data_IF_560977576955
#
_entry.id   IF_560977576955
#
_cell.length_a   1.000
_cell.length_b   1.000
_cell.length_c   1.000
_cell.angle_alpha   90.00
_cell.angle_beta   90.00
_cell.angle_gamma   90.00
#
_symmetry.space_group_name_H-M   'P 1'
#
loop_
_entity.id
_entity.type
_entity.pdbx_description
1 polymer ?
#
# COMPACT_ATOMS: atom_id res chain seq x y z
N UNK A 1 11.10 -23.07 7.68
CA UNK A 1 9.76 -22.75 6.32
C UNK A 1 9.95 -21.52 6.17
N UNK A 2 9.52 -21.45 4.59
CA UNK A 2 9.26 -19.98 4.57
C UNK A 2 8.25 -18.68 4.72
N UNK A 3 7.89 -19.84 4.72
CA UNK A 3 6.04 -19.01 5.53
C UNK A 3 5.77 -19.66 6.66
N UNK A 4 5.11 -18.82 7.27
CA UNK A 4 4.96 -18.91 8.86
C UNK A 4 3.30 -18.91 9.16
N UNK A 5 2.37 -20.05 9.45
CA UNK A 5 1.09 -20.24 9.91
C UNK A 5 0.70 -20.35 11.26
N UNK A 6 1.58 -20.03 12.13
CA UNK A 6 1.39 -19.93 13.64
C UNK A 6 1.09 -18.93 13.88
N UNK A 7 1.98 -18.05 14.04
CA UNK A 7 1.75 -16.49 14.42
C UNK A 7 0.50 -15.59 14.44
N UNK A 8 -0.12 -16.12 13.34
CA UNK A 8 -1.57 -15.46 12.92
C UNK A 8 -2.24 -16.86 12.36
N UNK A 9 -3.72 -17.47 13.27
CA UNK A 9 -4.17 -18.27 12.43
C UNK A 9 -5.19 -17.93 11.16
N UNK A 10 -4.96 -16.65 11.12
CA UNK A 10 -5.77 -15.95 10.31
C UNK A 10 -5.12 -15.21 9.00
N UNK A 11 -3.67 -15.76 9.21
CA UNK A 11 -2.37 -15.10 8.32
C UNK A 11 -1.60 -16.10 7.82
N UNK A 12 -1.13 -15.85 6.56
CA UNK A 12 0.40 -16.68 6.21
C UNK A 12 1.32 -15.31 6.17
N UNK A 13 2.55 -15.82 7.01
CA UNK A 13 3.71 -14.12 7.81
C UNK A 13 4.50 -14.88 6.71
N UNK A 14 5.79 -14.13 6.13
CA UNK A 14 7.00 -14.73 6.12
C UNK A 14 7.75 -14.89 7.46
N UNK A 15 8.48 -15.58 7.59
CA UNK A 15 9.25 -16.13 9.00
C UNK A 15 10.10 -15.60 9.59
N UNK A 16 10.87 -14.23 8.40
CA UNK A 16 11.56 -13.35 8.86
C UNK A 16 10.59 -12.11 9.19
N UNK A 17 9.27 -11.78 9.65
CA UNK A 17 8.97 -10.46 9.75
C UNK A 17 9.63 -10.04 11.28
N UNK A 18 9.33 -8.94 10.96
CA UNK A 18 10.01 -7.77 12.33
C UNK A 18 9.38 -8.03 13.20
N UNK A 19 9.90 -8.25 14.66
CA UNK A 19 8.40 -8.40 15.90
C UNK A 19 8.59 -7.05 16.02
N UNK A 20 7.41 -7.11 16.38
CA UNK A 20 7.50 -5.26 16.55
C UNK A 20 7.26 -5.22 17.87
N UNK A 21 8.95 -3.80 18.26
CA UNK A 21 8.93 -4.08 19.49
C UNK A 21 7.84 -2.54 20.25
N UNK A 22 7.63 -3.10 21.04
CA UNK A 22 6.77 -2.44 22.10
C UNK A 22 7.02 -1.50 22.53
N UNK A 23 8.25 -1.52 22.99
CA UNK A 23 9.36 -0.34 23.54
C UNK A 23 9.15 1.43 23.32
N UNK A 24 9.03 1.53 21.72
CA UNK A 24 9.31 2.63 20.81
C UNK A 24 7.42 2.77 20.58
N UNK A 25 6.42 3.83 20.93
CA UNK A 25 5.49 3.58 20.42
C UNK A 25 5.36 4.59 18.80
N UNK A 26 6.27 5.45 18.50
CA UNK A 26 6.19 6.09 17.39
C UNK A 26 6.68 4.69 16.38
N UNK A 27 7.99 3.78 16.63
CA UNK A 27 8.51 2.66 15.77
C UNK A 27 7.00 1.75 15.85
N UNK A 28 6.32 1.38 16.76
CA UNK A 28 5.64 0.25 16.86
C UNK A 28 4.35 1.14 15.43
N UNK A 29 3.85 1.88 15.47
CA UNK A 29 3.02 2.90 15.06
C UNK A 29 3.57 2.76 13.17
N UNK A 30 4.84 3.44 13.18
CA UNK A 30 5.41 2.87 11.63
C UNK A 30 5.38 1.32 11.30
N UNK A 31 5.79 0.45 12.57
CA UNK A 31 5.58 -0.84 11.61
C UNK A 31 4.72 -1.23 11.52
N UNK A 32 3.60 -1.31 12.35
CA UNK A 32 2.48 -1.49 11.94
C UNK A 32 1.34 -0.89 10.77
N UNK A 33 1.88 0.35 10.13
CA UNK A 33 1.39 1.06 9.07
C UNK A 33 1.67 -0.42 7.61
N UNK A 34 0.43 0.22 7.28
CA UNK A 34 0.20 -0.94 6.05
C UNK A 34 1.23 -1.22 4.79
N UNK A 35 1.82 0.34 4.51
CA UNK A 35 3.32 0.06 3.66
C UNK A 35 4.31 -0.60 4.20
N UNK A 36 4.61 -1.11 5.41
CA UNK A 36 5.62 -1.91 6.17
C UNK A 36 5.02 -3.53 6.30
N UNK A 37 3.36 -3.37 6.52
CA UNK A 37 3.05 -4.95 7.01
C UNK A 37 2.67 -5.39 5.45
N UNK A 38 2.49 -5.08 4.60
CA UNK A 38 2.50 -5.93 3.09
C UNK A 38 3.53 -6.58 2.71
N UNK A 39 4.43 -6.00 3.26
CA UNK A 39 5.95 -7.17 2.80
C UNK A 39 6.02 -8.06 3.44
N UNK A 40 5.60 -8.40 4.39
CA UNK A 40 5.32 -9.58 5.05
C UNK A 40 4.19 -10.33 5.69
N UNK A 41 3.14 -9.79 5.31
CA UNK A 41 1.68 -10.20 5.89
C UNK A 41 1.17 -10.51 4.47
N UNK A 42 0.95 -11.48 4.22
CA UNK A 42 -0.25 -11.74 2.59
C UNK A 42 -1.32 -11.30 2.50
N UNK A 43 -2.19 -11.64 4.26
CA UNK A 43 -3.24 -10.52 4.30
C UNK A 43 -3.78 -9.17 3.84
N UNK A 44 -2.48 -8.53 4.69
CA UNK A 44 -2.29 -7.20 3.91
C UNK A 44 -1.76 -6.61 2.60
N UNK A 45 -1.17 -7.84 2.32
CA UNK A 45 -1.03 -7.68 0.61
C UNK A 45 -2.02 -8.03 -0.09
N UNK A 46 -2.87 -8.80 0.07
CA UNK A 46 -4.09 -9.07 -0.62
C UNK A 46 -5.57 -7.87 -0.64
N UNK A 47 -5.03 -6.76 0.73
CA UNK A 47 -6.19 -5.80 0.90
C UNK A 47 -5.99 -4.92 -0.29
N UNK A 48 -4.81 -4.25 -0.77
CA UNK A 48 -4.12 -3.36 -1.30
C UNK A 48 -4.13 -3.83 -2.94
N UNK A 49 -4.10 -5.66 -3.22
CA UNK A 49 -3.67 -6.07 -4.64
C UNK A 49 -4.25 -5.22 -5.52
N UNK A 50 -5.69 -5.21 -5.39
CA UNK A 50 -6.69 -4.62 -6.47
C UNK A 50 -7.00 -3.50 -6.04
N UNK A 51 -6.60 -1.95 -7.23
CA UNK A 51 -7.49 -0.98 -7.21
C UNK A 51 -8.35 -1.39 -6.91
N UNK A 52 -9.36 -1.70 -7.62
CA UNK A 52 -11.07 -1.67 -7.81
C UNK A 52 -11.54 -3.31 -7.51
N UNK A 53 -12.33 -3.55 -6.22
CA UNK A 53 -12.47 -4.78 -6.27
C UNK A 53 -14.07 -5.33 -7.09
N UNK A 54 -14.48 -6.20 -8.33
CA UNK A 54 -15.89 -6.05 -8.70
C UNK A 54 -16.58 -6.73 -7.69
N UNK A 55 -17.71 -6.98 -7.81
CA UNK A 55 -18.68 -6.78 -7.08
C UNK A 55 -18.92 -8.19 -6.24
N UNK A 56 -19.02 -9.39 -7.26
CA UNK A 56 -18.73 -10.59 -7.08
C UNK A 56 -16.84 -11.26 -7.16
N UNK A 57 -16.60 -10.54 -6.35
CA UNK A 57 -15.17 -10.90 -6.55
C UNK A 57 -14.45 -10.94 -5.19
N UNK A 58 -13.87 -11.84 -4.54
CA UNK A 58 -13.79 -12.30 -2.77
C UNK A 58 -12.10 -12.73 -2.74
N UNK A 59 -11.40 -12.25 -1.75
CA UNK A 59 -10.45 -13.02 -1.07
C UNK A 59 -10.84 -14.04 0.15
N UNK A 60 -10.83 -15.31 -0.10
CA UNK A 60 -10.75 -15.57 1.30
C UNK A 60 -9.25 -16.18 1.63
N UNK A 61 -8.44 -15.68 2.72
CA UNK A 61 -7.82 -16.28 3.62
C UNK A 61 -7.78 -16.94 4.35
N UNK A 62 -7.19 -18.17 4.72
CA UNK A 62 -7.34 -19.14 6.07
C UNK A 62 -8.87 -19.17 6.58
N UNK A 63 -9.89 -19.33 5.60
CA UNK A 63 -11.29 -19.46 5.62
C UNK A 63 -11.94 -17.87 6.08
N UNK A 64 -11.11 -16.74 6.34
CA UNK A 64 -11.71 -15.25 6.35
C UNK A 64 -11.70 -14.36 5.08
N UNK A 65 -12.75 -14.05 5.28
CA UNK A 65 -12.56 -13.37 3.78
C UNK A 65 -11.44 -12.03 3.88
N UNK A 66 -10.54 -11.48 3.32
CA UNK A 66 -9.86 -10.78 2.74
C UNK A 66 -10.58 -9.05 2.78
N UNK A 67 -10.33 -7.95 3.72
CA UNK A 67 -11.44 -6.95 3.42
C UNK A 67 -10.25 -6.21 2.26
N UNK A 68 -10.75 -5.52 1.35
CA UNK A 68 -10.09 -4.57 0.81
C UNK A 68 -9.81 -3.12 1.64
N UNK A 69 -8.43 -2.85 1.17
CA UNK A 69 -8.06 -1.38 1.49
C UNK A 69 -7.50 -0.46 0.62
N UNK A 70 -8.34 0.72 0.18
CA UNK A 70 -8.16 1.73 -0.14
C UNK A 70 -7.39 2.92 0.50
N UNK A 71 -5.93 2.61 -0.33
CA UNK A 71 -4.74 3.37 0.44
C UNK A 71 -5.33 5.13 0.07
N UNK A 72 -6.30 5.71 -0.46
CA UNK A 72 -6.66 7.01 -1.06
C UNK A 72 -7.68 7.21 0.52
N UNK A 73 -7.70 6.16 1.17
CA UNK A 73 -8.89 6.40 2.16
C UNK A 73 -7.67 7.15 3.24
N UNK A 74 -6.74 6.65 3.54
CA UNK A 74 -5.72 6.80 4.17
C UNK A 74 -5.03 8.06 4.31
N UNK A 75 -5.63 9.17 3.30
CA UNK A 75 -5.25 10.41 2.89
C UNK A 75 -6.14 11.62 3.31
N UNK A 76 -5.40 12.62 3.25
CA UNK A 76 -5.57 14.03 3.70
C UNK A 76 -5.28 14.98 2.49
N UNK A 77 -5.99 15.73 2.41
CA UNK A 77 -5.89 16.57 1.28
C UNK A 77 -5.40 16.08 0.22
N UNK A 78 -6.63 15.29 -0.37
CA UNK A 78 -6.73 14.52 -1.55
C UNK A 78 -6.69 15.41 -3.10
N UNK A 79 -5.80 15.56 -3.85
CA UNK A 79 -5.63 15.35 -5.20
C UNK A 79 -5.49 14.97 -6.16
N UNK A 80 -6.33 15.35 -7.48
CA UNK A 80 -6.75 14.40 -8.40
C UNK A 80 -5.88 15.33 -9.54
N UNK A 81 -4.47 14.45 -10.03
CA UNK A 81 -3.89 14.90 -11.41
C UNK A 81 -4.07 14.05 -12.12
N UNK A 82 -4.29 14.69 -13.18
CA UNK A 82 -4.29 13.83 -14.83
C UNK A 82 -3.12 14.12 -15.60
N UNK A 83 -2.77 13.10 -15.74
CA UNK A 83 -1.73 12.66 -16.94
C UNK A 83 -1.80 12.21 -17.83
N UNK A 84 -1.24 12.59 -19.16
CA UNK A 84 -1.84 12.53 -20.38
C UNK A 84 -0.05 12.02 -21.17
N UNK A 85 0.28 11.14 -20.89
CA UNK A 85 1.39 10.85 -21.52
C UNK A 85 1.32 10.45 -23.13
N UNK A 86 1.82 11.06 -24.16
CA UNK A 86 1.99 10.91 -25.86
C UNK A 86 2.68 9.61 -25.62
N UNK A 87 1.88 8.50 -26.13
CA UNK A 87 2.55 7.05 -26.25
C UNK A 87 2.84 6.69 -27.78
N UNK A 88 2.60 7.74 -28.36
CA UNK A 88 2.39 7.22 -30.26
C UNK A 88 2.37 8.70 -30.97
N UNK A 89 2.60 8.78 -32.29
CA UNK A 89 2.05 9.93 -33.07
C UNK A 89 0.87 9.88 -32.95
N UNK A 90 -0.53 9.34 -32.76
CA UNK A 90 -1.70 9.07 -32.56
C UNK A 90 -2.78 8.23 -31.28
N UNK A 91 -1.75 8.30 -30.63
CA UNK A 91 -2.25 8.15 -29.01
C UNK A 91 -1.61 8.37 -28.23
N UNK A 92 -2.72 9.03 -26.95
CA UNK A 92 -2.83 9.54 -25.60
C UNK A 92 -3.41 8.56 -24.99
N UNK A 93 -2.43 7.93 -24.05
CA UNK A 93 -2.99 7.41 -22.71
C UNK A 93 -3.59 8.64 -21.83
N UNK A 94 -4.61 8.36 -21.04
CA UNK A 94 -4.65 9.58 -19.28
C UNK A 94 -4.47 8.03 -17.99
N UNK A 95 -4.10 9.09 -17.66
CA UNK A 95 -3.64 8.24 -16.02
C UNK A 95 -4.28 9.57 -15.19
N UNK A 96 -5.23 8.79 -14.31
CA UNK A 96 -5.73 9.84 -12.97
C UNK A 96 -4.66 9.40 -12.36
N UNK A 97 -4.02 9.97 -11.57
CA UNK A 97 -3.00 10.20 -10.09
C UNK A 97 -3.97 10.37 -9.06
N UNK A 98 -3.81 10.15 -8.06
CA UNK A 98 -4.30 10.25 -6.66
C UNK A 98 -3.27 10.61 -5.68
N UNK A 99 -2.99 12.24 -5.19
CA UNK A 99 -2.44 12.44 -4.30
C UNK A 99 -2.81 12.85 -3.02
N UNK A 100 -1.45 12.50 -2.19
CA UNK A 100 -2.47 12.89 -0.92
C UNK A 100 -1.53 12.92 0.61
N UNK A 101 -1.45 13.84 1.28
CA UNK A 101 -0.69 13.18 2.13
C UNK A 101 -1.55 12.45 3.56
N UNK A 102 -0.46 11.17 3.91
CA UNK A 102 -0.77 10.28 5.18
C UNK A 102 -1.50 11.01 6.29
N UNK A 103 -2.47 10.40 6.51
CA UNK A 103 -3.18 10.97 8.09
C UNK A 103 -2.03 10.43 9.01
N UNK A 104 -1.61 9.47 9.06
CA UNK A 104 -0.37 9.14 10.43
C UNK A 104 1.24 10.88 9.94
N UNK A 105 1.13 11.28 9.10
CA UNK A 105 2.59 11.80 8.36
C UNK A 105 1.99 13.19 9.46
N UNK A 106 3.39 13.78 10.13
CA UNK A 106 4.49 13.40 9.70
C UNK A 106 5.05 12.51 10.60
N UNK A 107 4.17 11.72 11.35
CA UNK A 107 4.53 10.26 12.51
C UNK A 107 5.37 9.04 11.66
N UNK A 108 4.61 9.00 10.67
CA UNK A 108 5.04 7.92 9.72
C UNK A 108 6.54 8.56 8.64
N UNK A 109 7.08 7.54 8.42
CA UNK A 109 8.40 7.68 7.75
C UNK A 109 7.83 7.43 5.77
N UNK A 110 6.70 7.48 5.37
CA UNK A 110 6.26 6.69 4.54
C UNK A 110 5.71 7.48 3.48
N UNK A 111 6.11 7.34 2.22
CA UNK A 111 6.32 8.00 1.18
C UNK A 111 6.34 7.63 -0.76
N UNK A 112 5.84 8.00 -1.30
CA UNK A 112 5.74 7.03 -2.74
C UNK A 112 4.40 6.97 -3.57
N UNK A 113 4.62 6.25 -4.87
CA UNK A 113 3.31 6.14 -5.43
C UNK A 113 3.33 4.82 -5.50
N UNK A 114 1.84 4.53 -5.13
CA UNK A 114 0.93 2.75 -5.45
C UNK A 114 1.04 2.77 -6.91
N UNK A 115 1.56 2.21 -7.68
CA UNK A 115 1.35 1.64 -9.05
C UNK A 115 0.44 0.74 -9.40
N UNK A 116 -0.78 0.70 -10.01
CA UNK A 116 -1.64 -0.18 -11.01
C UNK A 116 -1.52 -0.44 -11.90
N UNK A 117 -1.12 -1.64 -12.70
CA UNK A 117 -1.45 -2.02 -14.36
C UNK A 117 -2.85 -2.97 -14.29
N UNK A 118 -4.08 -2.67 -15.12
CA UNK A 118 -4.55 -3.43 -15.57
C UNK A 118 -5.57 -4.00 -13.92
N UNK A 119 -5.83 -3.01 -13.12
CA UNK A 119 -6.50 -2.93 -11.93
C UNK A 119 -5.61 -3.74 -10.43
N UNK A 120 -3.82 -4.38 -11.18
CA UNK A 120 -3.47 -4.56 -10.40
C UNK A 120 -1.91 -3.98 -9.90
N UNK A 121 -2.20 -4.06 -8.74
CA UNK A 121 -0.67 -3.42 -8.39
C UNK A 121 0.33 -3.84 -8.44
N UNK A 122 1.36 -3.32 -9.44
CA UNK A 122 2.48 -3.68 -9.88
C UNK A 122 3.73 -3.10 -8.97
N UNK A 123 3.77 -1.93 -8.23
CA UNK A 123 4.90 -1.53 -7.32
C UNK A 123 4.35 -0.59 -6.15
N UNK A 124 4.49 -1.02 -5.19
CA UNK A 124 3.79 -0.43 -4.20
C UNK A 124 4.84 0.27 -3.44
N UNK A 125 4.28 1.81 -3.11
CA UNK A 125 5.14 2.87 -2.49
C UNK A 125 6.41 3.37 -3.17
N UNK A 126 6.46 3.18 -4.38
CA UNK A 126 7.66 3.84 -4.94
C UNK A 126 7.98 4.99 -4.85
N UNK A 127 9.39 5.18 -4.29
CA UNK A 127 9.50 6.46 -3.88
C UNK A 127 10.22 7.09 -5.20
N UNK A 128 9.58 8.16 -5.58
CA UNK A 128 9.95 9.05 -7.29
C UNK A 128 10.77 10.53 -6.57
N UNK A 129 10.72 10.36 -5.43
CA UNK A 129 10.96 12.25 -4.93
C UNK A 129 12.45 12.07 -4.41
N UNK A 130 13.66 12.89 -5.00
CA UNK A 130 14.84 13.01 -4.63
C UNK A 130 14.67 13.26 -3.38
N UNK A 131 15.59 12.04 -2.91
CA UNK A 131 16.44 12.31 -1.42
C UNK A 131 15.98 13.14 -0.52
N UNK A 132 14.88 14.07 -0.57
CA UNK A 132 14.92 15.40 0.26
C UNK A 132 13.29 14.82 1.34
N UNK A 133 13.62 15.38 2.87
CA UNK A 133 12.53 14.87 3.59
C UNK A 133 11.15 16.05 2.63
N UNK A 134 11.03 16.84 2.19
CA UNK A 134 9.96 17.46 1.82
C UNK A 134 9.03 16.30 1.16
N UNK A 135 8.78 15.47 0.45
CA UNK A 135 8.22 14.70 0.50
C UNK A 135 7.74 13.40 1.29
N UNK A 136 8.19 13.58 2.59
CA UNK A 136 7.72 12.61 3.93
C UNK A 136 6.02 12.82 3.76
N UNK A 137 5.66 11.76 3.53
CA UNK A 137 4.25 11.51 4.08
C UNK A 137 3.39 11.19 2.67
N UNK A 138 3.65 12.09 1.81
CA UNK A 138 3.30 12.46 0.36
C UNK A 138 2.52 10.50 -0.16
N UNK A 139 1.99 10.37 -0.51
CA UNK A 139 1.20 9.23 -1.22
C UNK A 139 0.44 9.08 -2.49
#
# INVERSE_FOLDING_TARGET
MELDFESDVKDIILAGAPKVSKKDVLKALCQQHLANKFRYSLREYLSILYLRVPAHFRIILRGQEVQRHNIADDLKYLEFIFYRPHIGPNSEAAVVTTIGLLKDAPEVNINGFCVYHKNRLIMPFWDVASQNNKSRGVV
#
